data_IF_698195168507
#
_entry.id   IF_698195168507
#
_cell.length_a   1.000
_cell.length_b   1.000
_cell.length_c   1.000
_cell.angle_alpha   90.00
_cell.angle_beta   90.00
_cell.angle_gamma   90.00
#
_symmetry.space_group_name_H-M   'P 1'
#
loop_
_entity.id
_entity.type
_entity.pdbx_description
1 polymer ?
#
# COMPACT_ATOMS: atom_id res chain seq x y z
N UNK A 1 8.57 3.85 25.50
CA UNK A 1 8.27 3.61 23.64
C UNK A 1 7.88 4.64 23.28
N UNK A 2 8.42 5.52 22.38
CA UNK A 2 7.95 7.18 21.99
C UNK A 2 7.32 6.69 20.95
N UNK A 3 6.18 6.62 20.31
CA UNK A 3 5.22 6.74 18.57
C UNK A 3 5.76 7.84 18.24
N UNK A 4 6.77 8.32 17.76
CA UNK A 4 7.13 9.62 16.58
C UNK A 4 7.11 9.07 15.08
N UNK A 5 6.42 9.87 14.36
CA UNK A 5 6.49 9.87 12.85
C UNK A 5 7.74 9.95 12.31
N UNK A 6 8.71 10.50 13.16
CA UNK A 6 10.22 10.74 12.14
C UNK A 6 10.70 11.99 13.61
N UNK A 7 12.13 12.40 12.95
CA UNK A 7 12.79 13.27 13.76
C UNK A 7 13.04 14.69 12.48
N UNK A 8 12.93 16.13 13.26
CA UNK A 8 12.90 16.66 12.29
C UNK A 8 14.16 17.19 12.43
N UNK A 9 15.44 17.37 11.50
CA UNK A 9 16.57 17.97 11.36
C UNK A 9 16.43 19.28 10.96
N UNK A 10 16.93 20.25 11.42
CA UNK A 10 17.22 21.90 11.78
C UNK A 10 18.81 21.86 11.52
N UNK A 11 19.26 22.98 10.31
CA UNK A 11 20.35 23.52 10.30
C UNK A 11 20.56 24.82 11.67
N UNK A 12 21.23 24.32 12.95
CA UNK A 12 22.17 25.14 13.70
C UNK A 12 22.22 26.81 12.95
N UNK A 13 22.92 26.76 11.94
CA UNK A 13 22.97 28.13 12.09
C UNK A 13 22.54 29.08 10.90
N UNK A 14 21.44 28.23 10.65
CA UNK A 14 20.14 28.61 9.58
C UNK A 14 19.22 30.22 10.78
N UNK A 15 18.78 30.73 10.22
CA UNK A 15 17.81 31.84 10.62
C UNK A 15 16.75 31.08 9.86
N UNK A 16 15.56 31.36 10.88
CA UNK A 16 14.13 31.18 10.05
C UNK A 16 13.55 31.78 8.76
N UNK A 17 13.54 31.06 7.68
CA UNK A 17 13.31 31.66 6.70
C UNK A 17 11.47 31.21 6.02
N UNK A 18 11.32 31.44 5.41
CA UNK A 18 9.73 31.37 5.08
C UNK A 18 9.92 30.83 3.60
N UNK A 19 9.50 29.73 3.22
CA UNK A 19 9.27 29.37 1.87
C UNK A 19 9.94 27.89 2.26
N UNK A 20 10.63 27.08 0.57
CA UNK A 20 11.22 25.89 0.96
C UNK A 20 12.66 25.86 0.76
N UNK A 21 12.87 25.39 1.63
CA UNK A 21 14.73 25.75 2.29
C UNK A 21 15.03 24.20 2.29
N UNK A 22 16.66 24.25 2.17
CA UNK A 22 17.28 22.38 2.47
C UNK A 22 17.51 22.60 4.05
N UNK A 23 17.01 23.77 4.93
CA UNK A 23 17.82 23.51 6.71
C UNK A 23 16.95 23.32 7.88
N UNK A 24 15.39 22.92 6.47
CA UNK A 24 14.56 21.86 7.61
C UNK A 24 14.29 20.62 6.76
N UNK A 25 14.73 19.61 7.53
CA UNK A 25 14.75 18.23 7.02
C UNK A 25 13.86 17.08 7.87
N UNK A 26 12.94 16.85 7.15
CA UNK A 26 11.99 15.63 8.03
C UNK A 26 12.74 14.36 7.14
N UNK A 27 12.92 13.70 8.66
CA UNK A 27 13.39 12.06 8.39
C UNK A 27 12.28 11.70 9.16
N UNK A 28 11.83 10.43 8.00
CA UNK A 28 10.66 9.77 8.61
C UNK A 28 10.47 7.82 8.95
N UNK A 29 10.25 7.75 9.69
CA UNK A 29 9.85 6.35 10.09
C UNK A 29 9.24 5.82 9.13
N UNK A 30 9.87 4.66 8.52
CA UNK A 30 8.85 4.24 7.28
C UNK A 30 8.83 2.45 7.59
N UNK A 31 7.90 2.16 7.35
CA UNK A 31 7.62 0.49 7.60
C UNK A 31 7.56 0.11 6.41
N UNK A 32 7.67 -1.24 6.08
CA UNK A 32 7.73 -1.69 4.36
C UNK A 32 6.97 -3.18 5.14
N UNK A 33 5.91 -4.01 4.55
CA UNK A 33 5.69 -5.39 4.39
C UNK A 33 5.06 -5.57 3.52
N UNK A 34 4.83 -7.22 3.56
CA UNK A 34 3.84 -7.67 2.30
C UNK A 34 2.63 -7.69 2.64
N UNK A 35 1.35 -7.79 1.47
CA UNK A 35 -0.11 -7.72 1.79
C UNK A 35 -0.85 -8.54 0.57
N UNK A 36 -1.60 -8.92 0.52
CA UNK A 36 -2.05 -9.49 -0.15
C UNK A 36 -3.11 -8.84 -1.31
N UNK A 37 -2.86 -8.88 -2.50
CA UNK A 37 -3.68 -8.20 -3.14
C UNK A 37 -5.13 -8.99 -3.45
N UNK A 38 -6.17 -8.22 -2.91
CA UNK A 38 -7.38 -8.82 -3.30
C UNK A 38 -8.17 -8.07 -4.07
N UNK A 39 -8.11 -7.20 -4.88
CA UNK A 39 -8.54 -6.60 -6.23
C UNK A 39 -7.69 -5.32 -6.12
N UNK A 40 -8.46 -5.03 -7.69
CA UNK A 40 -8.40 -3.20 -7.46
C UNK A 40 -8.99 -2.44 -8.11
N UNK A 41 -9.08 -0.75 -7.75
CA UNK A 41 -9.96 -0.02 -8.94
C UNK A 41 -9.22 0.34 -10.31
N UNK A 42 -10.35 -0.36 -11.42
CA UNK A 42 -10.17 0.26 -12.42
C UNK A 42 -10.17 1.95 -13.00
N UNK A 43 -9.21 2.24 -13.60
CA UNK A 43 -8.97 3.62 -13.87
C UNK A 43 -8.44 4.09 -15.20
N UNK A 44 -9.22 4.60 -15.84
CA UNK A 44 -8.85 4.95 -17.28
C UNK A 44 -7.03 5.51 -17.35
N UNK A 45 -7.66 6.68 -16.64
CA UNK A 45 -5.96 7.63 -16.72
C UNK A 45 -5.44 7.12 -15.83
N UNK A 46 -5.05 5.77 -15.27
CA UNK A 46 -3.87 5.76 -14.63
C UNK A 46 -3.18 4.75 -15.47
N UNK A 47 -1.76 4.11 -14.86
CA UNK A 47 -1.00 3.40 -15.57
C UNK A 47 -1.52 2.19 -15.39
N UNK A 48 -1.42 1.32 -16.89
CA UNK A 48 -2.09 -0.31 -16.41
C UNK A 48 -3.71 0.18 -15.80
N UNK A 49 -4.18 0.91 -16.22
CA UNK A 49 -5.50 1.38 -16.01
C UNK A 49 -5.97 0.85 -14.20
N UNK A 50 -4.77 0.88 -13.39
CA UNK A 50 -4.95 0.43 -11.72
C UNK A 50 -4.84 2.07 -11.51
N UNK A 51 -6.30 2.38 -10.93
CA UNK A 51 -6.33 3.54 -9.99
C UNK A 51 -5.75 3.17 -8.61
N UNK A 52 -5.98 1.99 -7.84
CA UNK A 52 -5.76 1.52 -6.58
C UNK A 52 -5.95 -0.19 -6.67
N UNK A 53 -4.63 -0.86 -5.69
CA UNK A 53 -4.62 -1.81 -5.50
C UNK A 53 -5.75 -1.87 -3.93
N UNK A 54 -6.25 -2.52 -3.97
CA UNK A 54 -7.02 -3.13 -2.61
C UNK A 54 -5.96 -4.63 -1.91
N UNK A 55 -5.55 -3.72 -0.73
CA UNK A 55 -5.12 -4.68 -0.03
C UNK A 55 -5.71 -5.21 1.48
N UNK A 56 -5.15 -6.40 1.84
CA UNK A 56 -5.48 -7.48 2.64
C UNK A 56 -4.66 -8.04 3.55
N UNK A 57 -4.05 -7.99 4.68
CA UNK A 57 -3.06 -8.87 5.30
C UNK A 57 -4.25 -9.45 6.72
N UNK A 58 -3.34 -10.57 7.31
CA UNK A 58 -3.84 -11.98 7.95
C UNK A 58 -4.62 -11.44 9.24
N UNK A 59 -5.51 -11.72 9.87
CA UNK A 59 -6.08 -11.87 11.51
C UNK A 59 -6.59 -12.46 11.71
N UNK A 60 -5.72 -13.52 12.89
CA UNK A 60 -6.79 -14.40 13.29
C UNK A 60 -7.06 -15.89 12.33
N UNK A 61 -5.63 -15.96 11.31
CA UNK A 61 -5.77 -16.87 10.19
C UNK A 61 -6.88 -16.11 9.13
N UNK A 62 -7.38 -15.19 9.36
CA UNK A 62 -8.27 -14.89 7.93
C UNK A 62 -7.65 -13.71 7.29
N UNK A 63 -8.18 -13.15 5.93
CA UNK A 63 -7.68 -12.41 5.49
C UNK A 63 -8.89 -11.00 5.81
N UNK A 64 -8.13 -10.45 6.24
CA UNK A 64 -8.97 -8.92 6.53
C UNK A 64 -8.24 -7.19 5.70
N UNK A 65 -9.18 -6.56 4.73
CA UNK A 65 -8.90 -5.53 3.75
C UNK A 65 -8.24 -4.55 5.35
N UNK A 66 -7.03 -3.85 4.08
CA UNK A 66 -6.21 -3.11 5.25
C UNK A 66 -5.82 -1.82 4.50
N UNK A 67 -6.75 -1.74 3.45
CA UNK A 67 -6.77 -0.22 2.56
C UNK A 67 -6.16 -0.62 1.35
N UNK A 68 -6.22 0.93 0.30
CA UNK A 68 -5.73 0.84 -0.71
C UNK A 68 -5.02 1.80 -1.36
N UNK A 69 -4.40 1.15 -2.00
CA UNK A 69 -2.24 1.64 -2.62
C UNK A 69 -3.36 2.10 -3.53
N UNK A 70 -2.96 3.96 -4.22
CA UNK A 70 -2.70 4.15 -5.41
C UNK A 70 -1.90 4.32 -6.27
N UNK A 71 -0.47 4.57 -5.42
CA UNK A 71 1.04 5.48 -5.41
C UNK A 71 2.08 4.39 -5.41
N UNK A 72 3.41 4.92 -6.29
CA UNK A 72 4.08 4.14 -6.17
C UNK A 72 4.83 3.05 -7.78
N UNK A 73 3.56 3.23 -8.55
CA UNK A 73 3.59 2.42 -9.65
C UNK A 73 4.47 2.74 -10.68
N UNK A 74 5.59 1.99 -11.13
CA UNK A 74 6.25 2.61 -12.26
C UNK A 74 5.19 1.78 -13.50
N UNK A 75 5.75 2.58 -14.64
CA UNK A 75 4.77 2.29 -15.82
C UNK A 75 4.44 0.98 -16.68
N UNK A 76 5.96 0.72 -16.51
CA UNK A 76 5.91 -0.82 -16.84
C UNK A 76 5.64 -1.97 -15.76
N UNK A 77 5.98 -1.96 -14.82
CA UNK A 77 5.36 -2.72 -13.69
C UNK A 77 3.85 -2.77 -13.64
N UNK A 78 3.40 -1.98 -13.70
CA UNK A 78 1.72 -1.14 -13.66
C UNK A 78 1.01 -2.28 -14.90
N UNK A 79 1.64 -2.26 -15.93
CA UNK A 79 1.25 -3.44 -17.16
C UNK A 79 1.35 -4.73 -16.82
N UNK A 80 2.79 -5.08 -16.07
CA UNK A 80 3.06 -6.58 -15.78
C UNK A 80 1.96 -6.90 -14.88
N UNK A 81 2.12 -6.21 -13.62
CA UNK A 81 0.93 -6.44 -12.54
C UNK A 81 -0.50 -6.43 -12.48
N UNK A 82 -1.09 -5.55 -13.97
CA UNK A 82 -2.03 -5.81 -14.42
C UNK A 82 -2.60 -6.75 -15.29
N UNK A 83 -1.84 -7.60 -16.07
CA UNK A 83 -2.00 -8.44 -16.77
C UNK A 83 -1.68 -9.77 -15.81
N UNK A 84 -0.95 -9.87 -14.51
CA UNK A 84 -0.87 -11.00 -13.55
C UNK A 84 -2.19 -10.71 -12.84
N UNK A 85 -2.65 -10.17 -12.45
CA UNK A 85 -4.59 -9.77 -11.86
C UNK A 85 -5.28 -9.86 -12.93
N UNK A 86 -5.02 -9.78 -14.37
CA UNK A 86 -6.56 -10.21 -15.26
C UNK A 86 -6.65 -12.08 -15.08
N UNK A 87 -5.34 -12.36 -14.93
CA UNK A 87 -5.52 -13.80 -15.36
C UNK A 87 -6.25 -14.37 -14.02
N UNK A 88 -6.29 -13.87 -13.01
CA UNK A 88 -7.17 -14.01 -11.36
C UNK A 88 -8.32 -13.57 -11.40
N UNK A 89 -8.39 -13.08 -11.98
CA UNK A 89 -10.22 -12.49 -11.59
C UNK A 89 -10.86 -13.26 -10.89
N UNK A 90 -12.03 -13.00 -10.08
CA UNK A 90 -12.95 -13.62 -9.28
C UNK A 90 -13.98 -12.44 -9.34
N UNK A 91 -14.89 -14.02 -9.24
CA UNK A 91 -16.49 -13.41 -9.34
C UNK A 91 -16.87 -12.71 -7.83
N UNK A 92 -16.11 -12.79 -6.65
CA UNK A 92 -16.64 -12.49 -5.69
C UNK A 92 -15.52 -11.72 -4.85
N UNK A 93 -15.77 -10.89 -3.82
CA UNK A 93 -14.05 -10.72 -2.64
C UNK A 93 -13.99 -11.87 -1.96
N UNK A 94 -12.72 -11.60 -2.05
CA UNK A 94 -11.78 -12.41 -0.78
C UNK A 94 -12.03 -11.74 0.31
N UNK A 95 -12.61 -10.68 0.70
CA UNK A 95 -11.88 -9.83 2.27
C UNK A 95 -13.61 -9.59 2.29
N UNK A 96 -14.24 -8.98 3.47
CA UNK A 96 -15.00 -8.26 3.62
C UNK A 96 -14.51 -6.42 3.24
N UNK A 97 -15.36 -6.33 1.77
CA UNK A 97 -14.94 -4.94 1.64
C UNK A 97 -15.23 -3.57 2.53
N UNK A 98 -14.85 -2.60 3.18
CA UNK A 98 -15.32 -1.99 3.68
C UNK A 98 -14.58 -0.39 2.99
N UNK A 99 -14.54 -0.26 2.50
CA UNK A 99 -13.95 1.08 1.80
C UNK A 99 -15.45 1.77 1.06
N UNK A 100 -14.81 2.92 0.02
CA UNK A 100 -15.81 3.71 -0.14
C UNK A 100 -15.92 4.27 -2.18
N UNK A 101 -14.36 3.13 -2.59
CA UNK A 101 -14.49 2.79 -3.84
C UNK A 101 -15.40 2.21 -4.83
N UNK A 102 -15.38 2.44 -5.99
CA UNK A 102 -16.09 2.04 -6.78
C UNK A 102 -15.53 1.27 -8.26
N UNK A 103 -15.91 0.91 -9.25
CA UNK A 103 -15.38 0.53 -10.62
C UNK A 103 -14.24 -1.34 -9.96
N UNK A 104 -14.65 -1.84 -8.99
CA UNK A 104 -13.57 -2.92 -8.27
C UNK A 104 -13.87 -3.44 -9.24
N UNK A 105 -12.55 -4.69 -9.60
CA UNK A 105 -12.33 -5.92 -9.86
C UNK A 105 -11.85 -6.75 -8.78
N UNK A 106 -12.49 -7.65 -8.74
CA UNK A 106 -11.72 -8.58 -7.51
C UNK A 106 -11.13 -9.69 -7.91
N UNK A 107 -9.99 -10.31 -7.58
CA UNK A 107 -8.80 -11.24 -7.49
C UNK A 107 -9.26 -12.48 -6.64
N UNK A 108 -8.44 -13.58 -7.05
CA UNK A 108 -7.98 -14.43 -6.00
C UNK A 108 -7.00 -14.09 -5.34
N UNK A 109 -6.51 -14.37 -4.11
CA UNK A 109 -5.66 -13.35 -3.06
C UNK A 109 -4.65 -14.35 -3.23
N UNK A 110 -3.45 -14.24 -4.44
CA UNK A 110 -2.78 -14.87 -4.47
C UNK A 110 -0.96 -14.13 -4.76
N UNK A 111 -1.66 -12.78 -5.19
CA UNK A 111 -0.02 -11.91 -5.60
C UNK A 111 -0.34 -11.62 -3.93
N UNK A 112 1.38 -10.91 -3.62
CA UNK A 112 1.70 -10.37 -2.65
C UNK A 112 2.42 -9.16 -3.07
N UNK A 113 2.11 -7.91 -2.76
CA UNK A 113 3.09 -7.10 -2.78
C UNK A 113 3.86 -6.22 -1.54
N UNK A 114 4.59 -5.63 -2.17
CA UNK A 114 5.80 -4.90 -1.10
C UNK A 114 4.96 -3.53 -1.11
N UNK A 115 4.59 -3.14 0.37
CA UNK A 115 4.23 -1.70 0.79
C UNK A 115 4.70 -1.53 1.85
N UNK A 116 5.52 0.08 1.34
CA UNK A 116 5.78 0.97 2.21
C UNK A 116 4.49 1.76 2.50
N UNK A 117 4.35 2.07 4.11
CA UNK A 117 3.33 2.62 4.83
C UNK A 117 4.41 3.05 6.36
N UNK A 118 3.32 4.89 6.59
CA UNK A 118 3.83 5.33 8.15
C UNK A 118 3.50 4.57 9.20
N UNK A 119 2.50 4.27 9.21
CA UNK A 119 1.46 3.70 10.44
C UNK A 119 0.52 3.33 9.73
N UNK A 120 -0.17 2.02 11.28
CA UNK A 120 -1.23 1.76 11.34
C UNK A 120 -2.38 2.96 11.89
N UNK A 121 -3.59 2.73 11.07
CA UNK A 121 -4.81 3.67 12.16
C UNK A 121 -5.30 2.69 12.98
N UNK A 122 -6.52 3.66 13.69
CA UNK A 122 -6.89 2.94 14.94
C UNK A 122 -8.24 1.69 14.32
N UNK A 123 -8.57 2.02 13.02
CA UNK A 123 -9.17 0.89 12.09
C UNK A 123 -8.71 0.25 11.41
N UNK A 124 -7.20 -0.34 11.50
CA UNK A 124 -6.61 -1.40 11.27
C UNK A 124 -6.27 -0.71 9.59
N UNK A 125 -6.40 0.29 9.36
CA UNK A 125 -5.74 0.34 8.02
C UNK A 125 -4.38 1.31 8.15
N UNK A 126 -3.49 1.29 6.23
CA UNK A 126 -2.17 1.53 6.26
C UNK A 126 -2.81 2.88 5.97
N UNK A 127 -1.67 3.46 6.68
CA UNK A 127 -1.55 5.25 6.51
C UNK A 127 -0.78 5.27 5.53
N UNK A 128 -1.03 6.18 4.78
CA UNK A 128 -0.06 6.81 3.77
C UNK A 128 0.36 5.88 3.11
N UNK A 129 -0.02 4.66 2.30
CA UNK A 129 0.59 3.27 1.85
C UNK A 129 1.00 3.86 0.28
N UNK A 130 2.48 3.11 -0.12
CA UNK A 130 2.60 3.11 -1.34
C UNK A 130 3.38 2.50 -1.88
N UNK A 131 3.18 1.59 -3.22
CA UNK A 131 3.50 0.20 -3.65
C UNK A 131 4.90 0.16 -4.07
N UNK A 132 5.73 -0.81 -3.89
CA UNK A 132 7.27 -1.04 -3.92
C UNK A 132 7.76 -2.16 -5.52
N UNK A 133 6.49 -3.21 -5.22
CA UNK A 133 6.71 -4.29 -5.96
C UNK A 133 5.86 -5.13 -5.62
N UNK A 134 6.09 -6.74 -6.82
CA UNK A 134 5.51 -7.73 -6.54
C UNK A 134 6.40 -8.27 -5.57
N UNK A 135 6.46 -9.13 -4.45
CA UNK A 135 6.84 -10.40 -3.81
C UNK A 135 6.85 -11.52 -4.64
N UNK A 136 8.02 -11.90 -5.20
CA UNK A 136 8.58 -13.11 -6.00
C UNK A 136 8.17 -14.96 -4.87
N UNK A 137 7.94 -14.58 -4.09
CA UNK A 137 7.73 -16.15 -3.25
C UNK A 137 6.07 -15.37 -2.47
N UNK A 138 5.50 -16.76 -4.01
CA UNK A 138 3.81 -16.86 -4.26
C UNK A 138 3.34 -17.25 -2.94
N UNK A 139 3.91 -17.53 -1.77
CA UNK A 139 3.57 -18.12 -0.25
C UNK A 139 3.13 -17.05 0.81
N UNK A 140 1.67 -17.50 1.05
CA UNK A 140 0.59 -17.40 2.12
C UNK A 140 1.67 -16.63 2.98
N UNK A 141 2.76 -16.71 3.40
CA UNK A 141 3.08 -16.59 4.27
C UNK A 141 4.46 -15.33 4.58
N UNK A 142 4.30 -14.56 3.36
CA UNK A 142 4.93 -13.60 3.18
C UNK A 142 3.40 -12.25 3.49
N UNK A 143 2.66 -12.39 3.69
CA UNK A 143 1.73 -11.64 4.26
C UNK A 143 1.46 -11.29 5.56
N UNK A 144 1.73 -9.78 5.93
CA UNK A 144 2.04 -9.23 7.22
C UNK A 144 0.67 -9.86 8.13
N UNK A 145 0.82 -10.94 9.05
CA UNK A 145 0.26 -10.69 10.48
C UNK A 145 -0.18 -10.39 11.19
N UNK A 146 -1.19 -9.39 11.82
CA UNK A 146 -1.53 -9.23 13.41
C UNK A 146 -1.99 -9.26 14.28
N UNK A 147 -1.72 -9.61 15.88
CA UNK A 147 -2.83 -9.60 16.59
C UNK A 147 -4.09 -8.80 16.80
#
# INVERSE_FOLDING_TARGET
MHRLEGIIAKDRNSTYRGGRGGEWQEIKCIQSDGFAIVGYQRSSSAFGNIGALLLAARKEGQLVYVGSVGTGFNAGEALMLRAAMDRRKASAPAVRYTGRRTNLIWIKPTLVAEIEYRAWTHDGKLRHPSYKGLRVVADQAAVYAFE
#
